data_IF_392955598564
#
_entry.id   IF_392955598564
#
_cell.length_a   1.000
_cell.length_b   1.000
_cell.length_c   1.000
_cell.angle_alpha   90.00
_cell.angle_beta   90.00
_cell.angle_gamma   90.00
#
_symmetry.space_group_name_H-M   'P 1'
#
loop_
_entity.id
_entity.type
_entity.pdbx_description
1 polymer ?
#
# COMPACT_ATOMS: atom_id res chain seq x y z
N UNK A 1 13.08 -9.01 9.24
CA UNK A 1 13.26 -7.85 9.00
C UNK A 1 13.69 -7.18 6.91
N UNK A 2 13.20 -6.69 6.30
CA UNK A 2 14.03 -6.44 5.05
C UNK A 2 14.25 -4.77 5.41
N UNK A 3 15.64 -4.12 5.37
CA UNK A 3 16.12 -3.04 5.29
C UNK A 3 17.04 -2.53 4.68
N UNK A 4 17.82 -1.38 4.60
CA UNK A 4 19.11 -0.62 3.90
C UNK A 4 19.82 -0.95 5.15
N UNK A 5 21.40 -0.98 4.54
CA UNK A 5 22.72 -1.53 6.19
C UNK A 5 22.27 -0.19 6.58
N UNK A 6 21.87 1.60 5.84
CA UNK A 6 21.78 2.48 6.87
C UNK A 6 20.65 2.94 7.36
N UNK A 7 19.47 2.38 7.41
CA UNK A 7 18.40 2.31 8.03
C UNK A 7 18.24 2.95 9.09
N UNK A 8 19.01 2.66 9.90
CA UNK A 8 18.69 3.00 11.57
C UNK A 8 20.24 3.15 12.03
N UNK A 9 20.17 4.22 12.91
CA UNK A 9 21.21 5.13 13.61
C UNK A 9 22.62 4.05 14.51
N UNK A 10 21.72 3.21 15.00
CA UNK A 10 22.22 1.88 15.72
C UNK A 10 22.19 0.76 15.28
N UNK A 11 22.08 0.29 13.86
CA UNK A 11 21.48 -1.09 13.01
C UNK A 11 22.27 -1.92 13.65
N UNK A 12 23.59 -2.00 13.77
CA UNK A 12 23.86 -3.18 14.54
C UNK A 12 23.64 -3.61 16.13
N UNK A 13 23.61 -2.66 16.66
CA UNK A 13 22.95 -3.01 18.59
C UNK A 13 21.48 -3.30 18.09
N UNK A 14 20.69 -2.55 17.30
CA UNK A 14 19.44 -2.73 16.94
C UNK A 14 18.70 -4.63 16.85
N UNK A 15 19.93 -4.90 15.71
CA UNK A 15 19.51 -6.16 14.75
C UNK A 15 20.02 -7.03 15.54
N UNK A 16 20.94 -7.37 17.04
CA UNK A 16 21.34 -7.68 17.77
C UNK A 16 20.39 -8.18 18.92
N UNK A 17 19.61 -7.14 19.51
CA UNK A 17 18.71 -6.74 20.15
C UNK A 17 17.36 -7.64 20.02
N UNK A 18 16.85 -7.87 18.53
CA UNK A 18 16.27 -8.83 17.89
C UNK A 18 16.59 -9.95 17.50
N UNK A 19 17.68 -10.19 17.25
CA UNK A 19 18.23 -11.46 17.10
C UNK A 19 18.20 -12.19 18.86
N UNK A 20 18.13 -11.66 19.62
CA UNK A 20 18.05 -12.19 20.94
C UNK A 20 16.06 -12.04 21.67
N UNK A 21 15.62 -11.17 21.44
CA UNK A 21 14.07 -10.79 21.55
C UNK A 21 13.56 -11.41 21.00
N UNK A 22 13.36 -12.21 19.36
CA UNK A 22 12.24 -12.57 18.44
C UNK A 22 12.84 -14.12 18.32
N UNK A 23 12.31 -15.12 18.53
CA UNK A 23 12.65 -16.46 17.65
C UNK A 23 12.31 -16.24 16.16
N UNK A 24 13.26 -17.16 16.26
CA UNK A 24 13.66 -16.94 14.17
C UNK A 24 13.70 -15.62 13.47
N UNK A 25 14.22 -14.56 14.31
CA UNK A 25 14.45 -13.51 13.82
C UNK A 25 15.81 -13.66 12.90
N UNK A 26 15.14 -12.91 11.24
CA UNK A 26 15.86 -12.78 10.20
C UNK A 26 16.08 -11.77 10.02
N UNK A 27 17.63 -11.00 9.75
CA UNK A 27 17.62 -9.31 8.94
C UNK A 27 17.86 -9.63 7.76
N UNK A 28 17.48 -9.02 6.41
CA UNK A 28 17.92 -8.91 5.67
C UNK A 28 18.36 -7.54 5.20
N UNK A 29 19.75 -7.23 5.32
CA UNK A 29 20.17 -6.02 5.40
C UNK A 29 20.91 -6.03 3.56
N UNK A 30 20.39 -4.88 3.11
CA UNK A 30 20.81 -4.24 1.90
C UNK A 30 21.77 -3.25 1.67
N UNK A 31 23.32 -3.53 1.34
CA UNK A 31 24.11 -2.92 1.26
C UNK A 31 24.05 -1.98 0.41
N UNK A 32 24.85 -0.65 0.51
CA UNK A 32 25.26 0.61 -0.08
C UNK A 32 26.09 0.34 -1.74
N UNK A 33 26.85 -0.76 -1.87
CA UNK A 33 27.14 -1.10 -2.82
C UNK A 33 26.59 -1.96 -3.29
N UNK A 34 25.30 -2.14 -3.23
CA UNK A 34 24.33 -2.92 -4.60
C UNK A 34 23.30 -2.18 -4.44
N UNK A 35 22.59 -1.22 -3.09
CA UNK A 35 21.82 -0.57 -3.59
C UNK A 35 22.08 0.87 -2.99
N UNK A 36 22.00 1.78 -3.23
CA UNK A 36 22.39 3.49 -2.76
C UNK A 36 20.97 3.72 -2.05
N UNK A 37 21.65 4.30 -0.84
CA UNK A 37 20.14 5.33 -0.27
C UNK A 37 19.80 5.88 -1.60
N UNK A 38 20.26 6.66 -2.28
CA UNK A 38 19.38 7.35 -3.12
C UNK A 38 18.68 6.30 -4.65
N UNK A 39 19.73 5.56 -4.59
CA UNK A 39 17.90 4.63 -5.59
C UNK A 39 17.51 4.10 -4.63
N UNK A 40 17.19 3.86 -3.58
CA UNK A 40 16.15 3.02 -2.75
C UNK A 40 14.84 4.07 -2.75
N UNK A 41 15.21 5.40 -2.66
CA UNK A 41 14.58 6.95 -2.54
C UNK A 41 13.87 6.82 -3.72
N UNK A 42 14.73 6.97 -4.87
CA UNK A 42 14.16 6.44 -6.37
C UNK A 42 13.35 5.76 -6.59
N UNK A 43 13.38 4.67 -6.32
CA UNK A 43 12.54 2.99 -6.59
C UNK A 43 11.90 3.23 -5.55
N UNK A 44 11.45 3.53 -4.51
CA UNK A 44 10.58 3.00 -3.61
C UNK A 44 10.70 1.33 -3.00
N UNK A 45 11.83 0.93 -3.09
CA UNK A 45 12.24 -0.32 -2.51
C UNK A 45 11.54 -1.23 -1.50
N UNK A 46 12.17 -0.12 -0.09
CA UNK A 46 11.38 -0.73 1.05
C UNK A 46 10.04 0.10 1.20
N UNK A 47 9.30 0.32 0.36
CA UNK A 47 7.98 0.64 0.55
C UNK A 47 7.20 -0.16 0.25
N UNK A 48 7.88 -1.36 -0.16
CA UNK A 48 6.91 -2.99 -0.77
C UNK A 48 6.03 -3.39 0.66
N UNK A 49 5.02 -4.53 -0.24
CA UNK A 49 4.98 -5.00 1.29
C UNK A 49 5.84 -6.48 0.71
N UNK A 50 5.78 -7.17 2.01
CA UNK A 50 5.98 -8.15 2.40
C UNK A 50 5.39 -8.73 3.38
N UNK A 51 4.63 -10.35 2.37
CA UNK A 51 3.08 -10.76 2.26
C UNK A 51 3.62 -12.21 2.86
N UNK A 52 3.14 -12.89 3.91
CA UNK A 52 3.16 -14.37 4.44
C UNK A 52 2.64 -15.24 3.49
N UNK A 53 3.23 -15.89 2.87
CA UNK A 53 2.29 -17.40 2.42
C UNK A 53 1.87 -18.58 3.23
N UNK A 54 1.23 -19.70 3.28
CA UNK A 54 0.71 -20.47 4.25
C UNK A 54 1.86 -21.65 4.22
N UNK A 55 2.78 -21.83 3.15
CA UNK A 55 4.09 -22.67 3.24
C UNK A 55 5.25 -21.95 3.92
N UNK A 56 4.96 -20.94 4.83
CA UNK A 56 6.07 -20.16 5.37
C UNK A 56 6.93 -19.11 4.85
N UNK A 57 6.59 -19.31 3.13
CA UNK A 57 7.70 -18.39 1.84
C UNK A 57 7.06 -17.07 2.27
N UNK A 58 7.49 -15.99 1.67
CA UNK A 58 7.00 -14.51 1.33
C UNK A 58 7.37 -14.46 0.06
N UNK A 59 6.30 -13.33 -0.20
CA UNK A 59 6.05 -12.71 -1.41
C UNK A 59 6.42 -10.94 -1.21
N UNK A 60 7.23 -10.59 -2.39
CA UNK A 60 7.75 -9.13 -2.00
C UNK A 60 7.40 -7.80 -3.39
N UNK A 61 5.78 -7.59 -2.56
CA UNK A 61 5.03 -6.54 -3.45
C UNK A 61 5.73 -5.43 -3.91
N UNK A 62 6.13 -4.83 -5.39
CA UNK A 62 6.89 -3.80 -5.55
C UNK A 62 6.06 -3.03 -6.77
N UNK A 63 6.76 -1.69 -6.41
CA UNK A 63 6.29 -0.46 -7.48
C UNK A 63 7.22 -0.83 -8.79
N UNK A 64 6.47 -0.10 -9.70
CA UNK A 64 7.00 -1.10 -11.12
C UNK A 64 8.49 0.19 -11.49
N UNK A 65 8.94 0.97 -10.54
CA UNK A 65 10.26 1.75 -10.61
C UNK A 65 11.54 1.01 -10.02
N UNK A 66 11.06 -0.39 -9.18
CA UNK A 66 11.86 -1.20 -8.72
C UNK A 66 12.54 -2.01 -9.76
N UNK A 67 11.32 -2.52 -10.83
CA UNK A 67 11.90 -3.81 -11.92
C UNK A 67 12.63 -2.24 -13.07
N UNK A 68 12.63 -1.41 -13.57
CA UNK A 68 12.71 -0.62 -14.40
C UNK A 68 14.14 0.32 -14.33
N UNK A 69 14.73 0.50 -12.54
CA UNK A 69 15.90 0.16 -12.29
C UNK A 69 16.54 -1.01 -12.24
N UNK A 70 17.71 -0.89 -13.13
CA UNK A 70 18.73 -2.03 -13.57
C UNK A 70 19.16 -2.70 -12.26
N UNK A 71 19.96 -2.01 -11.34
CA UNK A 71 20.81 -1.87 -10.42
C UNK A 71 19.84 -2.88 -9.03
N UNK A 72 18.66 -2.02 -8.78
CA UNK A 72 18.35 -2.35 -8.26
C UNK A 72 17.49 -4.19 -8.38
N UNK A 73 16.71 -3.97 -9.39
CA UNK A 73 16.26 -5.21 -10.14
C UNK A 73 17.36 -6.48 -10.32
N UNK A 74 18.85 -6.01 -10.19
CA UNK A 74 19.69 -7.22 -10.03
C UNK A 74 19.75 -7.67 -8.89
N UNK A 75 19.52 -6.25 -7.71
CA UNK A 75 19.96 -7.07 -6.52
C UNK A 75 18.25 -7.71 -6.02
N UNK A 76 17.35 -7.61 -6.41
CA UNK A 76 16.05 -8.20 -6.14
C UNK A 76 15.73 -9.52 -6.77
N UNK A 77 16.34 -10.09 -8.09
CA UNK A 77 16.73 -11.45 -8.50
C UNK A 77 17.36 -11.98 -7.82
N UNK A 78 18.85 -12.06 -7.21
CA UNK A 78 19.56 -12.11 -6.62
C UNK A 78 19.08 -12.57 -5.23
N UNK A 79 18.32 -11.56 -4.38
CA UNK A 79 17.48 -12.04 -3.32
C UNK A 79 17.05 -13.21 -3.35
N UNK A 80 16.22 -12.90 -4.29
CA UNK A 80 14.88 -14.14 -4.44
C UNK A 80 15.43 -15.71 -4.63
N UNK A 81 16.81 -15.82 -5.57
CA UNK A 81 17.34 -16.93 -5.32
C UNK A 81 18.33 -17.10 -4.36
N UNK A 82 18.35 -16.44 -3.40
CA UNK A 82 19.32 -16.61 -2.09
C UNK A 82 18.51 -17.54 -0.87
N UNK A 83 18.89 -18.13 0.11
CA UNK A 83 18.56 -18.42 0.53
C UNK A 83 17.49 -18.17 1.91
N UNK A 84 16.63 -17.50 1.98
CA UNK A 84 15.41 -16.76 2.48
C UNK A 84 14.21 -16.83 2.37
N UNK A 85 13.50 -15.77 3.17
CA UNK A 85 11.72 -16.31 3.22
C UNK A 85 11.86 -15.90 2.14
N UNK A 86 12.12 -14.71 1.70
CA UNK A 86 11.57 -14.07 -0.02
C UNK A 86 11.67 -15.04 -0.94
N UNK A 87 10.53 -15.47 -1.60
CA UNK A 87 10.52 -16.89 -2.92
C UNK A 87 9.91 -16.09 -3.98
N UNK A 88 9.17 -14.99 -4.37
CA UNK A 88 8.65 -14.33 -5.22
C UNK A 88 8.71 -13.01 -4.84
N UNK A 89 8.32 -11.95 -6.27
CA UNK A 89 8.11 -10.85 -6.27
C UNK A 89 7.20 -10.77 -7.25
N UNK A 90 6.13 -9.89 -6.73
CA UNK A 90 4.70 -9.20 -7.47
C UNK A 90 4.90 -7.56 -7.67
N UNK A 91 5.26 -7.27 -8.92
CA UNK A 91 5.21 -5.98 -9.29
C UNK A 91 4.02 -5.36 -9.75
N UNK A 92 3.86 -4.07 -9.46
CA UNK A 92 2.55 -3.04 -9.63
C UNK A 92 2.82 -2.07 -10.24
N UNK A 93 2.07 -1.15 -11.31
CA UNK A 93 2.09 -0.45 -11.85
C UNK A 93 1.16 0.66 -11.09
N UNK A 94 1.73 1.52 -10.53
CA UNK A 94 1.02 2.63 -9.19
C UNK A 94 1.49 4.09 -9.78
N UNK A 95 1.92 4.39 -11.08
CA UNK A 95 2.83 5.51 -11.42
C UNK A 95 2.42 7.08 -10.67
N UNK A 96 0.87 6.79 -10.61
CA UNK A 96 -0.24 8.10 -10.24
C UNK A 96 -0.13 8.47 -8.62
N UNK A 97 0.16 7.05 -8.14
CA UNK A 97 0.75 7.27 -6.38
C UNK A 97 2.20 7.65 -6.26
N UNK A 98 3.07 6.91 -6.85
CA UNK A 98 4.36 7.46 -6.94
C UNK A 98 4.68 8.44 -7.30
N UNK A 99 4.16 9.42 -7.97
CA UNK A 99 4.48 10.65 -8.59
C UNK A 99 4.35 11.64 -7.30
N UNK A 100 3.19 11.12 -6.37
CA UNK A 100 3.06 11.77 -5.14
C UNK A 100 3.61 11.01 -3.64
N UNK A 101 4.56 10.15 -4.23
CA UNK A 101 5.46 9.52 -2.99
C UNK A 101 5.17 8.14 -2.16
N UNK A 102 3.69 7.98 -2.92
CA UNK A 102 3.38 6.63 -2.64
C UNK A 102 3.57 5.45 -3.42
N UNK A 103 4.22 4.25 -2.43
CA UNK A 103 4.19 3.26 -3.05
C UNK A 103 3.20 2.35 -2.48
N UNK A 104 3.66 0.95 -2.75
CA UNK A 104 2.44 -0.18 -2.47
C UNK A 104 2.33 -0.36 -0.78
N UNK A 105 3.69 0.06 0.25
CA UNK A 105 2.91 -0.15 1.48
C UNK A 105 2.16 1.26 2.12
N UNK A 106 2.36 2.14 1.49
CA UNK A 106 1.93 3.92 1.17
C UNK A 106 -0.09 3.33 1.39
N UNK A 107 -0.01 2.87 0.31
CA UNK A 107 -1.79 3.02 0.06
C UNK A 107 -2.13 1.49 0.98
N UNK A 108 -2.03 1.19 2.07
CA UNK A 108 -2.36 0.10 2.74
C UNK A 108 -2.32 0.01 4.41
N UNK A 109 -3.08 0.39 5.13
CA UNK A 109 -3.23 -0.44 6.17
C UNK A 109 -3.12 -1.92 7.17
N UNK A 110 -2.21 -2.06 7.76
CA UNK A 110 -1.96 -3.42 8.19
C UNK A 110 -2.44 -4.21 9.54
N UNK A 111 -3.99 -4.78 9.52
CA UNK A 111 -4.68 -5.32 10.63
C UNK A 111 -4.50 -6.68 10.52
N UNK A 112 -3.65 -7.03 12.07
CA UNK A 112 -4.03 -8.38 12.44
C UNK A 112 -5.34 -8.99 13.10
N UNK A 113 -6.19 -9.56 12.50
CA UNK A 113 -7.45 -9.87 13.58
C UNK A 113 -7.75 -11.46 13.26
N UNK A 114 -8.12 -12.00 14.61
CA UNK A 114 -8.97 -13.42 14.95
C UNK A 114 -9.92 -13.58 13.77
N UNK A 115 -10.36 -14.92 13.35
CA UNK A 115 -11.27 -14.93 12.57
C UNK A 115 -13.01 -14.51 13.38
N UNK A 116 -13.12 -14.24 14.64
CA UNK A 116 -13.99 -13.44 14.98
C UNK A 116 -14.19 -11.98 15.07
N UNK A 117 -12.92 -11.64 14.99
CA UNK A 117 -12.43 -10.14 14.66
C UNK A 117 -12.53 -9.69 13.48
N UNK A 118 -12.65 -10.80 12.58
CA UNK A 118 -12.57 -10.43 11.16
C UNK A 118 -14.16 -10.78 10.30
N UNK A 119 -14.64 -11.63 11.44
CA UNK A 119 -16.58 -11.42 11.50
C UNK A 119 -17.14 -10.26 11.89
N UNK A 120 -16.54 -9.03 12.63
CA UNK A 120 -17.40 -8.36 13.28
C UNK A 120 -16.58 -7.26 12.30
N UNK A 121 -16.09 -6.82 11.78
CA UNK A 121 -15.63 -6.26 10.48
C UNK A 121 -16.97 -6.14 9.58
N UNK A 122 -17.03 -4.53 9.33
CA UNK A 122 -17.95 -4.48 8.08
C UNK A 122 -17.80 -5.44 6.61
N UNK A 123 -18.69 -5.88 6.47
CA UNK A 123 -18.41 -7.28 5.21
C UNK A 123 -18.77 -6.31 3.95
N UNK A 124 -19.24 -5.01 4.14
CA UNK A 124 -19.21 -4.51 2.51
C UNK A 124 -17.89 -3.72 2.02
N UNK A 125 -16.83 -4.11 3.38
CA UNK A 125 -15.36 -3.17 2.60
C UNK A 125 -14.52 -4.41 2.38
N UNK A 126 -14.91 -5.44 2.68
CA UNK A 126 -13.97 -7.04 2.17
C UNK A 126 -14.08 -6.99 0.86
N UNK A 127 -12.92 -6.88 0.23
CA UNK A 127 -12.20 -7.18 -0.97
C UNK A 127 -13.14 -8.20 -1.61
N UNK A 128 -14.03 -8.81 -2.99
CA UNK A 128 -13.73 -10.02 -3.37
C UNK A 128 -14.59 -8.87 -5.16
N UNK A 129 -14.94 -9.74 -5.94
CA UNK A 129 -15.19 -9.63 -7.30
C UNK A 129 -16.05 -8.91 -7.44
N UNK A 130 -17.31 -8.94 -6.57
CA UNK A 130 -18.46 -7.85 -6.88
C UNK A 130 -18.32 -6.68 -6.39
N UNK A 131 -17.38 -6.36 -5.25
CA UNK A 131 -17.29 -5.35 -4.66
C UNK A 131 -15.97 -4.68 -5.19
N UNK A 132 -14.77 -5.31 -6.07
CA UNK A 132 -14.08 -5.01 -7.24
C UNK A 132 -15.00 -4.09 -8.44
N UNK A 133 -16.05 -4.91 -8.74
CA UNK A 133 -16.39 -4.52 -10.31
C UNK A 133 -17.45 -3.72 -9.77
N UNK A 134 -17.79 -3.50 -8.25
CA UNK A 134 -19.17 -1.82 -8.36
C UNK A 134 -17.96 -0.88 -7.67
N UNK A 135 -16.73 -0.75 -7.44
CA UNK A 135 -16.04 -0.11 -7.32
C UNK A 135 -15.15 1.01 -8.55
N UNK A 136 -15.07 -0.35 -9.48
CA UNK A 136 -14.51 0.10 -10.82
C UNK A 136 -15.75 0.67 -11.53
N UNK A 137 -16.84 0.48 -11.64
CA UNK A 137 -18.32 1.08 -12.36
C UNK A 137 -17.90 2.76 -12.03
N UNK A 138 -18.11 2.74 -10.42
CA UNK A 138 -18.48 3.86 -9.26
C UNK A 138 -17.19 4.83 -10.02
N UNK A 139 -15.84 4.45 -9.90
CA UNK A 139 -14.78 5.13 -10.52
C UNK A 139 -15.02 5.92 -11.79
N UNK A 140 -15.57 4.93 -12.48
CA UNK A 140 -15.54 4.84 -14.26
C UNK A 140 -16.76 6.37 -14.41
N UNK A 141 -17.45 6.26 -13.61
CA UNK A 141 -18.62 7.21 -13.56
C UNK A 141 -18.27 8.78 -13.16
N UNK A 142 -17.72 8.83 -11.69
CA UNK A 142 -17.32 10.03 -11.45
C UNK A 142 -15.87 10.52 -11.30
N UNK A 143 -14.62 9.69 -12.00
CA UNK A 143 -13.53 9.87 -12.07
C UNK A 143 -13.44 11.33 -13.40
N UNK A 144 -12.19 11.95 -13.35
CA UNK A 144 -12.28 12.69 -14.58
C UNK A 144 -10.69 11.86 -14.59
N UNK A 145 -10.83 11.90 -15.91
CA UNK A 145 -9.89 11.02 -17.12
C UNK A 145 -8.28 12.32 -16.39
N UNK A 146 -8.89 13.76 -16.36
CA UNK A 146 -7.60 14.78 -16.14
C UNK A 146 -8.13 15.64 -15.31
N UNK A 147 -7.27 16.39 -13.79
CA UNK A 147 -7.42 16.92 -13.35
C UNK A 147 -6.26 18.02 -13.16
N UNK A 148 -6.31 19.26 -12.82
CA UNK A 148 -5.42 20.50 -12.39
C UNK A 148 -6.12 20.74 -11.27
N UNK A 149 -4.38 22.14 -11.25
CA UNK A 149 -4.88 22.78 -9.73
C UNK A 149 -5.99 24.08 -9.78
N UNK A 150 -6.30 24.14 -11.26
CA UNK A 150 -7.40 25.24 -11.62
C UNK A 150 -8.82 24.81 -11.43
N UNK A 151 -8.94 23.13 -11.82
CA UNK A 151 -10.45 22.69 -11.68
C UNK A 151 -10.97 22.80 -10.89
N UNK A 152 -9.98 22.93 -9.48
CA UNK A 152 -10.23 22.54 -8.52
C UNK A 152 -11.43 23.93 -7.64
N UNK A 153 -11.53 24.80 -8.66
CA UNK A 153 -12.49 26.13 -8.36
C UNK A 153 -13.81 25.89 -9.03
N UNK A 154 -14.00 24.71 -10.19
CA UNK A 154 -15.22 24.45 -10.96
C UNK A 154 -16.21 23.96 -9.81
N UNK A 155 -17.57 24.70 -9.51
CA UNK A 155 -18.40 23.94 -8.80
C UNK A 155 -19.05 22.93 -9.16
N UNK A 156 -18.87 22.28 -10.50
CA UNK A 156 -19.12 20.98 -10.91
C UNK A 156 -18.21 19.85 -10.29
N UNK A 157 -17.50 20.12 -10.31
CA UNK A 157 -16.29 19.19 -9.69
C UNK A 157 -16.87 19.08 -7.59
N UNK A 158 -17.46 19.87 -7.21
CA UNK A 158 -17.54 19.98 -5.87
C UNK A 158 -19.00 19.28 -6.23
N UNK A 159 -19.92 19.37 -7.35
CA UNK A 159 -21.22 18.77 -6.64
C UNK A 159 -21.17 16.94 -7.63
N UNK A 160 -20.21 16.74 -8.27
CA UNK A 160 -19.82 15.24 -8.53
C UNK A 160 -19.08 14.47 -7.59
N UNK A 161 -17.94 15.47 -6.41
CA UNK A 161 -17.52 14.64 -5.19
C UNK A 161 -18.74 14.52 -4.50
N UNK A 162 -19.72 15.28 -4.04
CA UNK A 162 -20.67 15.00 -2.97
C UNK A 162 -21.66 14.08 -3.59
N UNK A 163 -22.33 13.79 -4.59
CA UNK A 163 -22.78 12.75 -4.97
C UNK A 163 -22.06 11.33 -5.25
N UNK A 164 -20.71 10.99 -5.71
CA UNK A 164 -20.09 10.13 -5.75
C UNK A 164 -19.71 9.55 -4.44
N UNK A 165 -19.68 10.31 -2.88
CA UNK A 165 -18.92 10.10 -2.11
C UNK A 165 -20.98 9.54 -1.78
N UNK A 166 -21.66 10.48 -1.77
CA UNK A 166 -22.81 9.87 -1.22
C UNK A 166 -23.05 8.25 -1.95
N UNK A 167 -22.97 8.13 -3.38
CA UNK A 167 -23.07 6.56 -3.60
C UNK A 167 -22.40 5.66 -2.75
N UNK A 168 -20.56 5.78 -2.67
CA UNK A 168 -20.00 5.65 -2.27
C UNK A 168 -20.04 4.46 -1.23
N UNK A 169 -21.12 5.79 0.05
CA UNK A 169 -20.88 5.10 1.33
C UNK A 169 -22.16 4.14 1.56
N UNK A 170 -23.41 4.22 0.47
CA UNK A 170 -24.58 3.40 0.57
C UNK A 170 -23.31 1.89 0.19
N UNK A 171 -23.03 1.78 -1.13
CA UNK A 171 -22.03 0.82 -1.56
C UNK A 171 -21.74 0.26 -0.77
N UNK A 172 -20.90 0.99 0.52
CA UNK A 172 -19.99 0.41 1.26
C UNK A 172 -20.22 0.25 3.04
N UNK A 173 -22.14 0.44 3.07
CA UNK A 173 -22.47 0.79 3.98
C UNK A 173 -22.13 1.56 5.27
N UNK A 174 -21.67 2.47 4.79
CA UNK A 174 -21.29 3.07 6.05
C UNK A 174 -21.94 4.20 6.64
N UNK A 175 -23.37 4.56 6.08
CA UNK A 175 -24.59 5.57 7.11
C UNK A 175 -23.60 6.74 6.16
N UNK A 176 -24.28 7.79 7.08
CA UNK A 176 -23.95 9.43 6.73
C UNK A 176 -22.24 9.46 8.10
N UNK A 177 -21.23 8.96 7.13
CA UNK A 177 -20.14 9.25 7.55
C UNK A 177 -19.16 10.65 7.51
N UNK A 178 -19.78 11.29 6.09
CA UNK A 178 -19.49 12.59 6.11
C UNK A 178 -19.76 14.04 6.42
N UNK A 179 -19.67 14.55 6.79
CA UNK A 179 -20.05 16.06 7.27
C UNK A 179 -20.92 16.65 6.72
N UNK A 180 -21.09 16.66 4.75
CA UNK A 180 -22.09 17.30 4.38
C UNK A 180 -23.27 15.76 4.23
N UNK A 181 -22.91 15.05 4.92
CA UNK A 181 -24.34 13.82 4.86
C UNK A 181 -25.11 14.34 6.26
N UNK A 182 -24.44 14.99 6.99
CA UNK A 182 -25.10 15.40 8.20
C UNK A 182 -25.60 16.52 8.46
N UNK A 183 -25.57 17.32 8.16
CA UNK A 183 -26.18 19.04 8.01
C UNK A 183 -27.28 18.93 7.25
N UNK A 184 -28.19 17.76 6.87
CA UNK A 184 -29.63 17.89 6.48
C UNK A 184 -30.80 16.97 7.39
N UNK A 185 -29.79 17.07 8.58
CA UNK A 185 -31.19 16.87 9.99
C UNK A 185 -31.41 17.90 10.53
N UNK A 186 -30.73 19.06 10.61
CA UNK A 186 -31.14 20.59 11.72
C UNK A 186 -32.19 21.38 10.93
N UNK A 187 -32.88 21.33 10.13
CA UNK A 187 -33.77 22.41 9.89
C UNK A 187 -35.45 21.76 9.79
N UNK A 188 -35.95 20.89 10.91
CA UNK A 188 -37.03 20.41 11.32
C UNK A 188 -37.62 21.03 12.40
#
# INVERSE_FOLDING_TARGET
MFCHEAAFARQKVLINQLRTRVDGFMAIEVPAGEVSVSDAVATYLFNSQLLSRNDGSMLLVLPRECQDHVGVWRYLNKLVAEDNPISAMQVFDLRESMANGGGPACLRLRVVLTEEERRAVNPAVMMNDALFTALNAWADRYYRDRLTAADLADPLLLREGREALDVLTRLLDLGSVYPFQQTGAADG
#
